data_IF_193603732259
#
_entry.id   IF_193603732259
#
_cell.length_a   1.000
_cell.length_b   1.000
_cell.length_c   1.000
_cell.angle_alpha   90.00
_cell.angle_beta   90.00
_cell.angle_gamma   90.00
#
_symmetry.space_group_name_H-M   'P 1'
#
loop_
_entity.id
_entity.type
_entity.pdbx_description
1 polymer ?
#
# COMPACT_ATOMS: atom_id res chain seq x y z
N UNK A 1 27.48 5.65 -22.61
CA UNK A 1 26.84 5.33 -21.46
C UNK A 1 27.95 4.12 -20.28
N UNK A 2 28.29 4.10 -19.42
CA UNK A 2 28.72 3.09 -18.50
C UNK A 2 27.44 2.01 -18.13
N UNK A 3 27.63 1.11 -18.99
CA UNK A 3 27.11 -0.55 -19.00
C UNK A 3 26.94 -0.74 -17.21
N UNK A 4 27.46 -1.07 -16.40
CA UNK A 4 27.45 -1.08 -15.39
C UNK A 4 26.41 -0.08 -14.41
N UNK A 5 26.88 1.37 -14.74
CA UNK A 5 25.84 2.16 -14.27
C UNK A 5 24.63 2.13 -14.41
N UNK A 6 24.24 1.55 -15.54
CA UNK A 6 23.20 1.19 -16.46
C UNK A 6 22.18 0.22 -15.59
N UNK A 7 22.73 -1.00 -15.83
CA UNK A 7 22.49 -2.17 -14.99
C UNK A 7 21.92 -2.25 -13.69
N UNK A 8 23.27 -1.47 -12.63
CA UNK A 8 23.23 -0.73 -11.56
C UNK A 8 21.34 -0.23 -11.52
N UNK A 9 21.25 0.32 -11.93
CA UNK A 9 19.96 1.88 -12.10
C UNK A 9 18.51 1.19 -12.29
N UNK A 10 19.03 -0.25 -12.98
CA UNK A 10 17.85 -1.35 -13.53
C UNK A 10 17.00 -2.44 -12.56
N UNK A 11 18.88 -2.89 -11.43
CA UNK A 11 18.13 -3.38 -10.33
C UNK A 11 18.06 -2.72 -9.02
N UNK A 12 18.23 -1.49 -9.22
CA UNK A 12 17.52 -0.61 -7.82
C UNK A 12 15.73 -0.93 -8.41
N UNK A 13 15.59 -0.34 -9.60
CA UNK A 13 13.94 -0.26 -9.65
C UNK A 13 13.42 -1.51 -9.32
N UNK A 14 13.55 -2.89 -9.52
CA UNK A 14 13.72 -3.97 -9.52
C UNK A 14 13.71 -4.37 -7.76
N UNK A 15 14.29 -3.92 -7.02
CA UNK A 15 14.51 -4.00 -5.85
C UNK A 15 13.49 -3.13 -4.62
N UNK A 16 13.32 -2.28 -5.53
CA UNK A 16 12.18 -0.97 -4.97
C UNK A 16 11.11 -1.40 -5.60
N UNK A 17 10.16 -2.40 -6.10
CA UNK A 17 9.12 -2.74 -6.39
C UNK A 17 8.94 -3.82 -5.61
N UNK A 18 9.74 -4.54 -5.87
CA UNK A 18 10.02 -6.10 -4.57
C UNK A 18 9.92 -5.08 -3.30
N UNK A 19 10.38 -4.31 -3.01
CA UNK A 19 9.91 -3.86 -1.63
C UNK A 19 8.36 -3.32 -1.18
N UNK A 20 8.20 -2.62 -2.43
CA UNK A 20 6.61 -2.27 -2.45
C UNK A 20 5.91 -3.31 -2.35
N UNK A 21 5.78 -4.52 -3.30
CA UNK A 21 5.05 -5.51 -3.33
C UNK A 21 5.11 -6.31 -1.61
N UNK A 22 6.09 -6.19 -0.92
CA UNK A 22 6.05 -7.12 0.34
C UNK A 22 5.44 -5.48 1.88
N UNK A 23 5.63 -4.35 0.99
CA UNK A 23 5.16 -3.38 2.04
C UNK A 23 3.30 -3.25 2.28
N UNK A 24 3.07 -3.65 0.76
CA UNK A 24 1.48 -4.15 0.55
C UNK A 24 1.17 -5.34 0.72
N UNK A 25 1.72 -6.10 -0.06
CA UNK A 25 1.35 -7.48 0.25
C UNK A 25 2.15 -8.65 0.87
N UNK A 26 3.28 -8.22 1.26
CA UNK A 26 4.31 -9.39 2.34
C UNK A 26 2.91 -9.91 3.51
N UNK A 27 3.72 -10.99 3.81
CA UNK A 27 3.14 -11.72 4.87
C UNK A 27 4.43 -11.95 5.53
N UNK A 28 4.23 -11.87 7.11
CA UNK A 28 5.19 -11.78 7.84
C UNK A 28 5.70 -13.65 8.36
N UNK A 29 6.96 -13.90 8.38
CA UNK A 29 7.27 -15.26 8.16
C UNK A 29 6.85 -15.79 9.86
N UNK A 30 6.82 -15.23 10.68
CA UNK A 30 6.79 -14.95 12.37
C UNK A 30 8.35 -15.87 12.87
N UNK A 31 9.28 -16.51 11.87
CA UNK A 31 10.53 -16.94 12.08
C UNK A 31 11.36 -15.62 12.39
N UNK A 32 12.27 -15.97 13.45
CA UNK A 32 13.53 -14.90 13.61
C UNK A 32 14.19 -15.09 12.13
N UNK A 33 14.40 -15.82 11.02
CA UNK A 33 15.31 -15.99 10.40
C UNK A 33 16.20 -17.50 10.63
N UNK A 34 16.93 -17.72 10.04
CA UNK A 34 18.01 -18.88 10.19
C UNK A 34 19.09 -19.04 8.72
N UNK A 35 20.29 -19.66 8.57
CA UNK A 35 20.48 -19.72 7.22
C UNK A 35 19.43 -20.75 6.21
N UNK A 36 18.55 -21.14 6.88
CA UNK A 36 17.50 -21.89 5.58
C UNK A 36 16.28 -21.36 5.61
N UNK A 37 15.85 -20.18 6.26
CA UNK A 37 14.89 -19.96 6.75
C UNK A 37 15.02 -18.33 6.28
N UNK A 38 14.31 -17.20 5.40
CA UNK A 38 14.74 -15.94 4.97
C UNK A 38 13.63 -15.57 6.17
N UNK A 39 13.65 -14.31 6.96
CA UNK A 39 12.54 -12.96 7.37
C UNK A 39 11.83 -12.85 6.11
N UNK A 40 10.51 -12.41 6.71
CA UNK A 40 9.82 -11.73 5.74
C UNK A 40 8.87 -10.49 6.64
N UNK A 41 8.67 -9.00 6.06
CA UNK A 41 7.93 -8.65 6.70
C UNK A 41 6.57 -9.05 6.53
N UNK A 42 5.70 -8.49 7.12
CA UNK A 42 3.93 -8.13 7.12
C UNK A 42 3.82 -6.76 6.46
N UNK A 43 2.77 -6.83 5.16
CA UNK A 43 2.57 -5.78 4.98
C UNK A 43 1.37 -5.26 5.27
N UNK A 44 0.81 -4.27 4.87
CA UNK A 44 -0.47 -3.55 5.06
C UNK A 44 -1.85 -4.06 5.22
N UNK A 45 -1.98 -4.96 3.79
CA UNK A 45 -2.85 -5.50 4.09
C UNK A 45 -3.14 -6.93 4.83
N UNK A 46 -2.23 -7.26 5.19
CA UNK A 46 -1.69 -8.84 6.35
C UNK A 46 -1.98 -7.44 8.07
N UNK A 47 -2.20 -6.93 8.25
CA UNK A 47 -2.00 -5.56 9.67
C UNK A 47 -3.79 -5.41 9.55
N UNK A 48 -3.56 -4.79 7.98
CA UNK A 48 -5.48 -4.60 8.45
C UNK A 48 -6.10 -5.68 8.06
N UNK A 49 -6.26 -7.10 7.65
CA UNK A 49 -6.95 -8.00 7.41
C UNK A 49 -6.63 -8.68 9.29
N UNK A 50 -5.97 -8.53 10.13
CA UNK A 50 -5.72 -8.57 11.36
C UNK A 50 -6.40 -7.62 12.96
N UNK A 51 -6.94 -6.44 11.48
CA UNK A 51 -7.63 -5.72 12.65
C UNK A 51 -8.78 -6.39 13.32
N UNK A 52 -9.10 -6.81 14.56
CA UNK A 52 -10.42 -6.97 15.11
C UNK A 52 -11.40 -6.39 15.06
N UNK A 53 -12.77 -6.43 14.30
CA UNK A 53 -13.86 -5.53 15.12
C UNK A 53 -13.67 -4.36 13.15
N UNK A 54 -12.81 -4.15 12.34
CA UNK A 54 -12.85 -3.62 10.70
C UNK A 54 -12.57 -4.23 10.33
N UNK A 55 -12.58 -5.46 10.19
CA UNK A 55 -12.60 -6.62 8.70
C UNK A 55 -13.73 -6.86 8.44
N UNK A 56 -14.27 -6.18 7.25
CA UNK A 56 -15.95 -7.06 6.62
C UNK A 56 -15.42 -8.00 5.37
N UNK A 57 -15.98 -9.12 5.55
CA UNK A 57 -16.06 -10.03 4.86
C UNK A 57 -17.36 -10.34 3.63
N UNK A 58 -18.08 -9.61 3.38
CA UNK A 58 -19.43 -9.17 3.20
C UNK A 58 -19.53 -8.98 1.48
N UNK A 59 -19.97 -10.21 0.84
CA UNK A 59 -19.80 -10.66 -1.09
C UNK A 59 -20.65 -8.30 -0.99
N UNK A 60 -19.97 -7.52 -1.91
CA UNK A 60 -20.48 -6.50 -2.32
C UNK A 60 -19.91 -5.68 -3.00
N UNK A 61 -20.47 -5.18 -3.82
CA UNK A 61 -19.69 -3.91 -4.52
C UNK A 61 -19.66 -2.91 -3.64
N UNK A 62 -18.16 -2.35 -4.16
CA UNK A 62 -17.77 -0.64 -3.65
C UNK A 62 -18.75 0.21 -3.87
N UNK A 63 -19.34 0.60 -2.99
CA UNK A 63 -19.96 1.67 -2.76
C UNK A 63 -19.30 3.03 -1.70
N UNK A 64 -19.98 4.03 -2.48
CA UNK A 64 -19.77 5.61 -1.07
C UNK A 64 -20.33 4.71 0.41
N UNK A 65 -21.49 4.70 0.42
CA UNK A 65 -22.26 3.85 1.71
C UNK A 65 -21.29 3.17 2.22
N UNK A 66 -20.35 1.77 1.70
CA UNK A 66 -19.08 0.94 2.05
C UNK A 66 -18.47 1.86 2.88
N UNK A 67 -17.92 2.95 1.89
CA UNK A 67 -16.52 3.64 2.36
C UNK A 67 -16.70 4.35 3.60
N UNK A 68 -18.42 5.00 3.63
CA UNK A 68 -18.64 5.62 4.44
C UNK A 68 -18.60 4.79 6.20
N UNK A 69 -19.35 3.36 5.94
CA UNK A 69 -19.52 2.19 6.84
C UNK A 69 -17.34 2.09 7.60
N UNK A 70 -16.84 1.34 6.28
CA UNK A 70 -15.17 1.38 6.86
C UNK A 70 -14.54 2.87 7.60
N UNK A 71 -15.08 3.99 7.17
CA UNK A 71 -14.40 5.14 7.99
C UNK A 71 -14.94 5.51 9.36
N UNK A 72 -16.21 4.86 9.46
CA UNK A 72 -17.20 5.18 10.75
C UNK A 72 -16.84 4.22 11.62
N UNK A 73 -16.38 2.85 11.08
CA UNK A 73 -15.35 1.84 11.87
C UNK A 73 -14.33 2.03 12.90
N UNK A 74 -13.12 3.19 11.86
CA UNK A 74 -12.33 3.68 12.04
C UNK A 74 -12.53 4.56 13.53
N UNK A 75 -13.12 5.29 13.11
CA UNK A 75 -13.96 6.96 13.74
C UNK A 75 -14.24 6.33 15.42
N UNK A 76 -15.16 5.29 15.37
CA UNK A 76 -15.65 4.27 16.72
C UNK A 76 -14.09 4.25 17.57
N UNK A 77 -13.73 3.68 16.61
CA UNK A 77 -12.49 3.57 17.58
C UNK A 77 -11.10 4.27 17.69
N UNK A 78 -11.54 5.70 17.02
CA UNK A 78 -10.96 7.03 17.69
C UNK A 78 -10.09 7.23 16.76
N UNK A 79 -10.31 6.47 15.46
CA UNK A 79 -8.49 7.04 14.39
C UNK A 79 -9.61 8.31 13.62
N UNK A 80 -8.58 8.92 12.43
CA UNK A 80 -9.27 9.29 11.56
C UNK A 80 -8.91 8.60 9.94
N UNK A 81 -9.25 8.16 9.45
CA UNK A 81 -8.95 7.61 8.33
C UNK A 81 -8.73 9.29 7.12
N UNK A 82 -7.85 8.97 6.58
CA UNK A 82 -6.96 9.93 5.39
C UNK A 82 -6.82 9.34 4.31
N UNK A 83 -7.09 8.01 3.85
CA UNK A 83 -6.24 7.09 2.61
C UNK A 83 -7.48 6.21 2.03
N UNK A 84 -7.24 6.01 0.74
CA UNK A 84 -8.21 4.74 0.50
C UNK A 84 -7.27 3.88 -0.10
N UNK A 85 -6.18 2.76 0.32
CA UNK A 85 -5.60 2.07 -0.55
C UNK A 85 -6.74 0.83 -1.48
N UNK A 86 -6.71 0.79 -2.83
CA UNK A 86 -7.50 0.33 -3.77
C UNK A 86 -6.44 -0.40 -5.31
N UNK A 87 -6.91 -1.73 -5.57
CA UNK A 87 -6.70 -2.21 -6.93
C UNK A 87 -7.06 -1.51 -7.88
N UNK A 88 -6.64 -1.60 -9.53
CA UNK A 88 -7.13 -0.93 -10.13
C UNK A 88 -8.89 -1.38 -10.68
N UNK A 89 -9.31 -2.42 -10.41
CA UNK A 89 -10.67 -2.86 -10.31
C UNK A 89 -11.79 -1.89 -9.64
N UNK A 90 -11.19 -1.73 -7.70
CA UNK A 90 -12.16 -1.00 -7.27
C UNK A 90 -11.76 0.44 -7.44
N UNK A 91 -10.75 0.70 -8.32
CA UNK A 91 -10.37 2.32 -8.47
C UNK A 91 -11.30 2.52 -9.59
N UNK A 92 -11.86 1.78 -10.14
CA UNK A 92 -12.99 2.30 -11.41
C UNK A 92 -14.08 2.28 -10.71
N UNK A 93 -14.53 1.23 -9.88
CA UNK A 93 -15.67 1.77 -9.03
C UNK A 93 -15.85 2.76 -8.25
N UNK A 94 -14.95 3.07 -8.02
CA UNK A 94 -15.02 4.33 -7.34
C UNK A 94 -15.01 5.37 -8.09
N UNK A 95 -14.35 5.54 -8.95
CA UNK A 95 -14.64 6.51 -10.46
C UNK A 95 -16.17 6.49 -10.81
N UNK A 96 -16.30 5.10 -10.74
CA UNK A 96 -18.21 5.14 -11.19
C UNK A 96 -18.97 5.85 -9.89
N UNK A 97 -18.40 6.56 -8.39
CA UNK A 97 -19.69 6.92 -7.64
C UNK A 97 -20.13 8.38 -8.42
N UNK A 98 -21.54 8.79 -7.65
CA UNK A 98 -22.17 9.20 -8.30
C UNK A 98 -21.94 10.94 -8.66
N UNK A 99 -22.08 11.13 -9.92
CA UNK A 99 -21.66 12.18 -10.00
C UNK A 99 -22.12 14.12 -9.31
N UNK A 100 -23.34 13.75 -8.92
CA UNK A 100 -23.76 14.73 -7.95
C UNK A 100 -23.15 15.17 -6.72
N UNK A 101 -22.18 13.74 -5.99
CA UNK A 101 -21.24 13.93 -5.24
C UNK A 101 -19.93 14.63 -5.15
N UNK A 102 -19.80 15.33 -6.84
CA UNK A 102 -18.25 15.20 -7.32
C UNK A 102 -18.33 16.38 -8.14
N UNK A 103 -16.97 17.43 -7.14
CA UNK A 103 -16.93 18.63 -7.27
C UNK A 103 -15.34 18.33 -8.46
N UNK A 104 -15.70 18.35 -9.35
CA UNK A 104 -14.88 18.37 -10.46
C UNK A 104 -14.38 19.71 -11.30
N UNK A 105 -13.14 19.58 -11.18
CA UNK A 105 -12.63 20.95 -12.01
C UNK A 105 -12.35 19.98 -13.48
N UNK A 106 -13.24 21.04 -14.04
CA UNK A 106 -13.77 20.67 -15.60
C UNK A 106 -12.12 21.50 -16.12
N UNK A 107 -11.63 20.36 -16.76
CA UNK A 107 -10.42 20.49 -17.88
C UNK A 107 -11.38 19.81 -19.38
N UNK A 108 -11.37 21.48 -19.66
CA UNK A 108 -12.39 20.46 -21.09
C UNK A 108 -11.87 20.08 -22.92
N UNK A 109 -10.91 19.51 -22.37
CA UNK A 109 -9.70 19.19 -23.37
C UNK A 109 -9.30 17.80 -23.05
N UNK A 110 -10.26 16.77 -22.14
CA UNK A 110 -9.98 15.58 -21.60
C UNK A 110 -10.94 15.03 -21.86
N UNK A 111 -11.08 13.96 -22.61
CA UNK A 111 -12.29 12.45 -22.24
C UNK A 111 -11.77 11.86 -21.10
N UNK A 112 -12.71 12.32 -20.27
CA UNK A 112 -13.09 11.12 -18.80
C UNK A 112 -12.42 12.01 -17.77
N UNK A 113 -13.14 11.68 -16.62
CA UNK A 113 -12.26 11.94 -15.02
C UNK A 113 -11.54 10.85 -14.21
N UNK A 114 -10.73 11.15 -13.17
CA UNK A 114 -10.38 10.97 -12.47
C UNK A 114 -10.55 11.27 -11.37
N UNK A 115 -11.18 10.25 -10.19
CA UNK A 115 -11.45 10.84 -8.36
C UNK A 115 -10.17 10.38 -7.90
N UNK A 116 -9.64 11.38 -7.35
CA UNK A 116 -8.23 11.35 -6.51
C UNK A 116 -8.51 11.63 -4.92
N UNK A 117 -9.68 11.86 -4.80
CA UNK A 117 -10.29 12.14 -3.64
C UNK A 117 -11.73 12.37 -3.34
N UNK A 118 -12.07 11.15 -2.08
CA UNK A 118 -13.37 10.73 -1.57
C UNK A 118 -13.83 11.58 -0.76
N UNK A 119 -14.67 12.60 -0.44
CA UNK A 119 -15.13 13.02 0.81
C UNK A 119 -16.75 11.88 1.29
N UNK A 120 -16.12 11.72 2.46
CA UNK A 120 -17.37 11.18 3.14
C UNK A 120 -18.69 11.62 4.16
N UNK A 121 -19.55 11.13 4.37
CA UNK A 121 -20.42 11.61 5.24
C UNK A 121 -19.95 12.66 6.43
N UNK A 122 -19.17 12.12 7.31
CA UNK A 122 -18.32 12.47 8.42
C UNK A 122 -17.34 13.70 8.21
N UNK A 123 -17.38 13.97 7.06
CA UNK A 123 -16.47 15.38 6.82
C UNK A 123 -15.16 14.68 6.56
N UNK A 124 -14.50 13.23 6.23
CA UNK A 124 -13.39 12.74 5.97
C UNK A 124 -12.54 12.88 4.91
N UNK A 125 -11.55 13.76 4.49
CA UNK A 125 -11.22 13.42 2.80
C UNK A 125 -10.26 12.43 2.63
N UNK A 126 -10.40 11.60 1.96
CA UNK A 126 -9.94 10.46 1.54
C UNK A 126 -9.09 10.64 0.63
N UNK A 127 -7.48 11.01 0.43
CA UNK A 127 -7.09 10.13 -0.71
C UNK A 127 -6.92 8.63 -1.51
N UNK A 128 -7.13 8.45 -2.43
CA UNK A 128 -7.53 7.42 -3.27
C UNK A 128 -5.82 6.62 -4.03
N UNK A 129 -5.50 6.25 -3.13
CA UNK A 129 -4.20 5.07 -3.43
C UNK A 129 -4.61 4.68 -4.68
N UNK A 130 -3.98 3.78 -5.66
CA UNK A 130 -3.88 2.57 -6.11
C UNK A 130 -2.30 2.06 -6.55
N UNK A 131 -2.98 0.64 -6.12
CA UNK A 131 -1.40 -0.04 -6.11
C UNK A 131 -2.24 -1.60 -6.90
N UNK A 132 -1.15 -1.78 -7.60
CA UNK A 132 -0.87 -2.90 -8.26
C UNK A 132 -0.90 -4.82 -7.25
N UNK A 133 -0.57 -3.91 -6.46
CA UNK A 133 -0.25 -5.37 -5.38
C UNK A 133 -1.50 -5.69 -4.26
N UNK A 134 -2.51 -4.71 -4.18
CA UNK A 134 -3.72 -4.69 -3.79
C UNK A 134 -4.69 -6.06 -4.77
N UNK A 135 -4.62 -7.07 -3.95
CA UNK A 135 -6.41 -7.99 -4.92
C UNK A 135 -7.55 -7.05 -5.23
N UNK A 136 -7.95 -7.54 -6.66
CA UNK A 136 -9.18 -6.98 -6.79
C UNK A 136 -10.07 -6.38 -6.02
N UNK A 137 -10.73 -7.27 -5.29
CA UNK A 137 -11.64 -8.05 -3.98
C UNK A 137 -11.26 -7.39 -3.32
N UNK A 138 -10.01 -6.61 -2.79
CA UNK A 138 -9.73 -6.06 -1.42
C UNK A 138 -9.86 -4.10 -1.40
N UNK A 139 -10.52 -3.32 -0.25
CA UNK A 139 -10.27 -2.07 -0.48
C UNK A 139 -9.52 -1.90 1.08
N UNK A 140 -8.59 -1.00 1.20
CA UNK A 140 -8.33 -1.02 2.65
C UNK A 140 -8.28 0.88 3.01
N UNK A 141 -9.13 1.23 3.97
CA UNK A 141 -9.29 2.33 4.41
C UNK A 141 -8.44 2.76 5.76
N UNK A 142 -7.61 3.93 5.67
CA UNK A 142 -6.54 4.05 7.31
C UNK A 142 -6.26 5.37 7.35
N UNK A 143 -5.28 5.46 7.57
CA UNK A 143 -4.21 6.75 8.39
C UNK A 143 -3.33 6.39 7.79
N UNK A 144 -2.52 6.84 7.25
CA UNK A 144 -1.19 7.40 6.95
C UNK A 144 -0.19 7.57 7.81
N UNK A 145 -0.41 7.99 8.88
CA UNK A 145 0.12 8.86 9.52
C UNK A 145 0.87 8.05 10.74
N UNK A 146 -0.06 6.70 10.62
CA UNK A 146 0.35 5.38 11.30
C UNK A 146 0.88 4.71 10.89
N UNK A 147 1.43 4.73 9.58
CA UNK A 147 2.19 3.83 8.95
C UNK A 147 3.59 4.05 9.06
N UNK A 148 4.61 3.61 9.20
CA UNK A 148 5.93 4.05 8.77
C UNK A 148 6.65 2.92 8.57
N UNK A 149 7.60 3.20 7.26
CA UNK A 149 8.42 1.69 6.32
C UNK A 149 10.08 2.79 7.55
N UNK A 150 10.89 2.15 7.92
CA UNK A 150 12.03 1.84 8.88
C UNK A 150 12.95 1.23 8.31
N UNK A 151 14.24 1.55 7.93
CA UNK A 151 15.48 0.97 7.27
C UNK A 151 15.68 0.11 9.04
N UNK A 152 15.96 -1.34 8.81
CA UNK A 152 16.23 -2.26 9.87
C UNK A 152 18.14 -1.51 9.87
N UNK A 153 18.38 -1.56 11.48
CA UNK A 153 19.88 -0.68 11.75
C UNK A 153 20.49 0.06 11.06
N UNK A 154 19.95 0.70 10.67
CA UNK A 154 20.15 1.69 9.38
C UNK A 154 20.90 1.22 8.38
N UNK A 155 20.36 0.01 7.91
CA UNK A 155 20.45 -0.81 6.84
C UNK A 155 19.43 -0.01 5.57
N UNK A 156 19.79 1.04 5.66
CA UNK A 156 19.15 2.09 4.05
C UNK A 156 19.57 1.27 2.74
N UNK A 157 18.74 1.39 1.73
CA UNK A 157 19.16 0.68 0.63
C UNK A 157 20.75 1.28 0.36
N UNK A 158 21.69 0.54 0.00
CA UNK A 158 22.80 0.74 -0.37
C UNK A 158 22.84 -0.22 -1.79
N UNK A 159 24.17 0.55 -2.97
CA UNK A 159 24.64 -0.41 -3.63
C UNK A 159 26.35 -0.14 -3.15
N UNK A 160 27.00 -1.06 -3.31
CA UNK A 160 28.58 -1.37 -2.85
C UNK A 160 28.89 -2.05 -3.71
N UNK A 161 30.43 -1.82 -4.18
CA UNK A 161 31.02 -2.94 -5.50
C UNK A 161 31.40 -3.83 -4.18
N UNK A 162 31.51 -4.76 -5.08
CA UNK A 162 32.44 -6.01 -4.74
C UNK A 162 33.92 -6.27 -5.29
N UNK A 163 34.30 -6.79 -4.37
CA UNK A 163 36.29 -6.72 -4.78
C UNK A 163 36.01 -8.04 -6.35
N UNK A 164 37.45 -7.56 -7.04
CA UNK A 164 37.20 -8.16 -7.83
C UNK A 164 37.85 -9.33 -7.94
N UNK A 165 37.26 -10.57 -8.58
CA UNK A 165 37.43 -12.18 -8.24
C UNK A 165 38.54 -12.48 -9.91
N UNK A 166 38.50 -11.59 -10.91
CA UNK A 166 39.10 -11.59 -12.12
C UNK A 166 38.88 -10.61 -13.18
N UNK A 167 38.59 -10.09 -14.30
CA UNK A 167 38.04 -9.34 -15.34
C UNK A 167 37.06 -8.83 -15.47
N UNK A 168 36.11 -9.37 -14.05
CA UNK A 168 34.35 -8.84 -14.12
C UNK A 168 33.89 -7.78 -13.14
N UNK A 169 33.22 -6.94 -13.26
CA UNK A 169 33.30 -5.86 -12.32
C UNK A 169 31.69 -6.12 -12.10
N UNK A 170 31.65 -6.49 -10.63
CA UNK A 170 30.74 -7.33 -9.39
C UNK A 170 30.05 -6.01 -8.66
N UNK A 171 28.99 -5.89 -8.27
CA UNK A 171 28.39 -5.00 -7.47
C UNK A 171 27.27 -5.96 -6.61
N UNK A 172 26.70 -5.45 -5.75
CA UNK A 172 25.46 -5.89 -5.09
C UNK A 172 24.83 -4.71 -4.31
N UNK A 173 23.28 -4.82 -4.61
CA UNK A 173 22.37 -3.87 -3.95
C UNK A 173 21.48 -4.58 -3.10
N UNK A 174 21.93 -3.67 -1.57
CA UNK A 174 21.53 -4.28 -0.32
C UNK A 174 20.51 -3.78 0.35
N UNK A 175 19.52 -3.92 1.49
CA UNK A 175 18.85 -3.21 2.06
C UNK A 175 17.51 -3.94 2.90
N UNK A 176 17.26 -3.92 4.18
CA UNK A 176 16.64 -4.01 5.07
C UNK A 176 15.52 -3.73 5.84
N UNK A 177 14.46 -3.45 5.20
CA UNK A 177 13.31 -2.41 6.00
C UNK A 177 12.42 -3.66 6.66
N UNK A 178 11.13 -2.62 7.59
CA UNK A 178 10.22 -2.90 8.20
C UNK A 178 9.35 -2.07 8.09
N UNK A 179 7.89 -2.46 8.23
CA UNK A 179 6.82 -1.96 8.32
C UNK A 179 6.75 -1.35 9.71
N UNK A 180 6.62 -0.62 10.14
CA UNK A 180 5.57 0.03 11.96
C UNK A 180 4.52 0.05 11.38
N UNK A 181 3.17 -0.07 11.96
CA UNK A 181 1.78 0.21 12.40
C UNK A 181 1.61 0.43 13.51
N UNK A 182 1.03 1.68 14.14
CA UNK A 182 0.95 1.86 15.09
C UNK A 182 -0.90 2.00 15.11
N UNK A 183 -1.37 1.02 16.31
CA UNK A 183 -2.23 0.35 17.06
C UNK A 183 -3.27 0.12 15.35
N UNK A 184 -2.96 -0.64 14.49
CA UNK A 184 -4.04 -1.38 13.37
C UNK A 184 -5.68 -1.46 13.68
N UNK A 185 -5.86 -1.29 14.94
CA UNK A 185 -7.39 -0.87 15.26
C UNK A 185 -8.03 0.04 15.04
N UNK A 186 -7.01 1.16 15.58
CA UNK A 186 -7.27 2.38 14.72
C UNK A 186 -6.82 3.35 13.42
N UNK A 187 -6.04 2.26 13.29
CA UNK A 187 -5.20 2.71 12.03
C UNK A 187 -6.04 1.98 10.73
N UNK A 188 -6.77 1.32 10.62
CA UNK A 188 -7.48 0.43 9.33
C UNK A 188 -8.82 -0.03 9.19
N UNK A 189 -9.75 0.10 8.28
CA UNK A 189 -10.57 -0.83 7.87
C UNK A 189 -9.91 -1.27 6.80
N UNK A 190 -10.60 -2.75 6.95
CA UNK A 190 -10.22 -3.81 5.59
C UNK A 190 -11.65 -4.58 5.20
N UNK A 191 -11.75 -4.53 3.92
CA UNK A 191 -12.87 -5.13 3.28
C UNK A 191 -12.13 -6.15 2.02
N UNK A 192 -12.29 -7.35 2.23
CA UNK A 192 -12.42 -8.33 1.35
C UNK A 192 -13.71 -8.81 0.73
N UNK A 193 -13.64 -9.39 -0.51
CA UNK A 193 -14.68 -9.99 -1.26
C UNK A 193 -15.81 -9.06 -1.83
N UNK A 194 -15.17 -8.12 -2.20
CA UNK A 194 -15.21 -7.24 -3.43
C UNK A 194 -15.96 -7.67 -4.56
N UNK A 195 -16.83 -7.08 -4.85
CA UNK A 195 -17.40 -7.52 -6.57
C UNK A 195 -16.58 -6.95 -7.20
#
# INVERSE_FOLDING_TARGET
ADEYTHQVARRLMEVMRELDSSLVAGISSGSQGSDTVYRSMGGIIEFASQSSGNVNTTAENLTLSVVNGMCKQIWDDGGYPNFILVGGKQKRAISAFDQSARRSAYDTTVAGYVVDKVITDLGFVLDVIVDPWVPDDVAIVGDINKVKVLPLRNSAMRAEDLAKTGSSFKGHIYGEYTCEIRNALEAFAYHNNLN
#
